data_IF_776951378871
#
_entry.id   IF_776951378871
#
_cell.length_a   1.000
_cell.length_b   1.000
_cell.length_c   1.000
_cell.angle_alpha   90.00
_cell.angle_beta   90.00
_cell.angle_gamma   90.00
#
_symmetry.space_group_name_H-M   'P 1'
#
loop_
_entity.id
_entity.type
_entity.pdbx_description
1 polymer ?
#
# COMPACT_ATOMS: atom_id res chain seq x y z
N UNK A 1 3.42 -11.54 -13.55
CA UNK A 1 2.70 -10.36 -13.00
C UNK A 1 3.83 -10.29 -11.29
N UNK A 2 3.92 -8.72 -11.49
CA UNK A 2 4.70 -8.50 -10.30
C UNK A 2 4.34 -8.89 -8.84
N UNK A 3 4.92 -9.53 -8.19
CA UNK A 3 4.20 -10.11 -6.98
C UNK A 3 5.14 -8.69 -5.85
N UNK A 4 4.00 -8.93 -4.84
CA UNK A 4 4.10 -7.70 -3.84
C UNK A 4 4.51 -8.42 -2.32
N UNK A 5 5.47 -8.46 -1.91
CA UNK A 5 5.95 -8.85 -0.62
C UNK A 5 4.82 -8.55 0.73
N UNK A 6 4.30 -7.18 0.70
CA UNK A 6 3.62 -6.56 1.78
C UNK A 6 2.63 -5.39 0.50
N UNK A 7 1.22 -5.42 1.51
CA UNK A 7 0.25 -4.56 0.67
C UNK A 7 -0.17 -3.95 1.72
N UNK A 8 0.02 -2.14 1.20
CA UNK A 8 -0.68 -1.57 2.22
C UNK A 8 -2.31 -1.75 1.98
N UNK A 9 -3.39 -1.53 2.75
CA UNK A 9 -4.74 -0.85 2.58
C UNK A 9 -5.05 -0.23 3.36
N UNK A 10 -5.15 1.12 2.58
CA UNK A 10 -5.80 2.36 3.62
C UNK A 10 -7.19 2.72 2.97
N UNK A 11 -7.55 3.55 3.91
CA UNK A 11 -9.15 3.57 3.75
C UNK A 11 -9.22 5.04 3.17
N UNK A 12 -8.18 5.70 2.88
CA UNK A 12 -7.89 7.01 2.53
C UNK A 12 -6.81 7.33 1.42
N UNK A 13 -6.52 8.24 0.72
CA UNK A 13 -5.50 8.10 -0.64
C UNK A 13 -4.31 8.20 0.35
N UNK A 14 -3.47 7.40 -0.21
CA UNK A 14 -1.73 7.35 -0.02
C UNK A 14 -0.80 8.83 0.10
N UNK A 15 -0.05 9.02 1.03
CA UNK A 15 0.72 9.80 0.95
C UNK A 15 2.17 10.12 1.39
N UNK A 16 2.94 9.91 0.66
CA UNK A 16 4.32 9.91 0.37
C UNK A 16 5.57 11.05 1.59
N UNK A 17 4.45 10.94 2.79
CA UNK A 17 4.91 12.22 3.43
C UNK A 17 5.50 11.65 4.84
N UNK A 18 6.68 12.10 5.44
CA UNK A 18 7.19 11.71 6.59
C UNK A 18 6.48 12.24 8.08
N UNK A 19 4.99 12.87 8.04
CA UNK A 19 4.10 12.53 9.08
C UNK A 19 3.43 12.16 8.76
N UNK A 20 3.27 11.23 7.71
CA UNK A 20 2.19 9.98 7.65
C UNK A 20 2.78 8.67 8.16
N UNK A 21 2.36 7.74 8.63
CA UNK A 21 2.73 6.26 9.33
C UNK A 21 3.56 5.44 7.96
N UNK A 22 2.26 5.73 6.86
CA UNK A 22 2.26 4.72 5.32
C UNK A 22 3.51 5.03 5.27
N UNK A 23 3.82 6.52 4.90
CA UNK A 23 5.67 7.02 3.94
C UNK A 23 6.38 6.51 4.90
N UNK A 24 6.49 6.51 5.96
CA UNK A 24 7.30 5.68 6.93
C UNK A 24 7.97 4.34 6.97
N UNK A 25 6.79 3.77 7.02
CA UNK A 25 6.63 2.07 6.62
C UNK A 25 7.41 2.22 5.73
N UNK A 26 6.20 2.76 4.50
CA UNK A 26 6.69 1.97 2.98
C UNK A 26 8.02 2.28 2.74
N UNK A 27 8.94 3.51 2.91
CA UNK A 27 10.26 3.37 3.09
C UNK A 27 10.99 2.60 3.49
N UNK A 28 10.66 2.65 5.06
CA UNK A 28 11.30 1.41 5.54
C UNK A 28 11.69 -0.06 5.06
N UNK A 29 10.19 -0.69 4.70
CA UNK A 29 10.77 -1.74 4.10
C UNK A 29 10.93 -1.68 2.87
N UNK A 30 10.98 -0.92 1.77
CA UNK A 30 11.33 -0.83 0.32
C UNK A 30 13.15 -0.70 0.87
N UNK A 31 13.58 -0.43 1.82
CA UNK A 31 14.94 0.12 2.20
C UNK A 31 15.70 -1.40 2.72
N UNK A 32 14.48 -1.96 3.02
CA UNK A 32 14.96 -3.80 3.52
C UNK A 32 15.05 -4.52 2.34
N UNK A 33 14.41 -4.16 1.16
CA UNK A 33 14.51 -5.05 0.25
C UNK A 33 12.78 -5.67 -0.61
N UNK A 34 12.15 -5.12 0.73
CA UNK A 34 10.64 -5.72 0.62
C UNK A 34 9.96 -4.76 -0.99
N UNK A 35 9.11 -5.53 -1.93
CA UNK A 35 8.15 -4.86 -2.73
C UNK A 35 6.56 -4.83 -2.04
N UNK A 36 6.85 -3.11 -2.01
CA UNK A 36 5.31 -2.74 -1.12
C UNK A 36 4.92 -2.13 -2.14
N UNK A 37 2.95 -2.89 -2.48
CA UNK A 37 1.97 -2.37 -2.62
C UNK A 37 0.88 -1.66 -2.47
N UNK A 38 0.03 -0.62 -2.79
CA UNK A 38 -1.05 0.13 -2.12
C UNK A 38 -2.01 0.17 -2.78
N UNK A 39 -3.31 -0.35 -1.90
CA UNK A 39 -4.54 0.24 -2.17
C UNK A 39 -4.97 1.22 -1.41
N UNK A 40 -5.64 2.21 -2.12
CA UNK A 40 -6.12 3.39 -1.32
C UNK A 40 -7.16 3.47 -1.98
N UNK A 41 -8.29 4.03 -0.65
CA UNK A 41 -9.22 4.13 -1.26
C UNK A 41 -10.72 2.61 -1.04
N UNK A 42 -10.20 1.32 -1.11
CA UNK A 42 -11.07 0.40 -1.55
C UNK A 42 -12.63 0.07 -1.06
N UNK A 43 -13.35 0.00 -1.96
CA UNK A 43 -14.44 0.03 -1.46
C UNK A 43 -15.07 -1.90 -1.25
N UNK A 44 -14.71 -1.81 0.47
CA UNK A 44 -14.74 -3.03 0.68
C UNK A 44 -16.09 -4.34 0.71
N UNK A 45 -17.40 -3.83 0.24
CA UNK A 45 -18.16 -4.56 -0.69
C UNK A 45 -18.25 -5.15 -1.60
N UNK A 46 -16.47 -4.90 -2.39
CA UNK A 46 -16.62 -5.56 -3.74
C UNK A 46 -15.17 -5.43 -3.43
N UNK A 47 -15.19 -6.89 -4.34
CA UNK A 47 -14.05 -7.91 -3.80
C UNK A 47 -13.41 -7.19 -5.13
N UNK A 48 -13.44 -6.43 -6.39
CA UNK A 48 -12.61 -5.78 -7.73
C UNK A 48 -12.47 -4.71 -7.12
N UNK A 49 -12.35 -4.59 -6.11
CA UNK A 49 -11.41 -3.27 -5.47
C UNK A 49 -10.46 -3.46 -5.05
N UNK A 50 -10.19 -4.83 -4.56
CA UNK A 50 -8.61 -5.29 -3.80
C UNK A 50 -7.93 -5.79 -5.01
N UNK A 51 -8.27 -6.14 -6.48
CA UNK A 51 -7.32 -6.80 -7.25
C UNK A 51 -7.09 -6.08 -7.97
N UNK A 52 -6.91 -4.50 -7.86
CA UNK A 52 -6.27 -3.63 -8.92
C UNK A 52 -4.76 -3.44 -8.40
N UNK A 53 -4.21 -4.60 -9.19
CA UNK A 53 -2.03 -5.07 -9.15
C UNK A 53 -2.45 -5.38 -10.55
#
# INVERSE_FOLDING_TARGET
MPSFDVIFVLPYPFSDHPSFPEGILRRALEGEGYRVGIIETPFWQDKESFAAF
#
